data_IF_351345338694
#
_entry.id   IF_351345338694
#
_cell.length_a   1.000
_cell.length_b   1.000
_cell.length_c   1.000
_cell.angle_alpha   90.00
_cell.angle_beta   90.00
_cell.angle_gamma   90.00
#
_symmetry.space_group_name_H-M   'P 1'
#
loop_
_entity.id
_entity.type
_entity.pdbx_description
1 polymer ?
#
# COMPACT_ATOMS: atom_id res chain seq x y z
N UNK A 1 -6.19 -7.24 13.17
CA UNK A 1 -5.90 -6.96 11.69
C UNK A 1 -6.58 -7.42 11.30
N UNK A 2 -6.33 -6.53 9.59
CA UNK A 2 -7.09 -6.51 8.36
C UNK A 2 -5.73 -6.98 7.36
N UNK A 3 -5.77 -7.53 6.58
CA UNK A 3 -5.01 -7.72 5.30
C UNK A 3 -5.84 -7.38 3.95
N UNK A 4 -5.22 -6.49 3.48
CA UNK A 4 -6.03 -6.51 2.38
C UNK A 4 -5.05 -6.40 0.78
N UNK A 5 -6.29 -6.21 -0.27
CA UNK A 5 -5.22 -5.80 -1.34
C UNK A 5 -6.23 -4.76 -2.21
N UNK A 6 -5.73 -3.76 -2.59
CA UNK A 6 -6.37 -2.80 -3.80
C UNK A 6 -5.99 -2.12 -4.62
N UNK A 7 -6.55 -1.79 -5.59
CA UNK A 7 -5.83 -1.95 -6.84
C UNK A 7 -6.75 -0.18 -7.65
N UNK A 8 -5.53 0.03 -9.07
CA UNK A 8 -6.39 1.52 -9.67
C UNK A 8 -7.24 0.60 -10.64
N UNK A 9 -7.71 -0.64 -10.56
CA UNK A 9 -8.70 -1.17 -11.37
C UNK A 9 -7.83 -1.50 -12.94
N UNK A 10 -8.26 -2.72 -13.29
CA UNK A 10 -8.25 -3.63 -14.52
C UNK A 10 -7.76 -2.46 -15.53
N UNK A 11 -9.38 -2.38 -15.84
CA UNK A 11 -9.95 -1.83 -16.91
C UNK A 11 -9.23 0.05 -17.24
N UNK A 12 -8.52 0.40 -16.12
CA UNK A 12 -7.81 1.55 -15.96
C UNK A 12 -6.45 1.43 -16.11
N UNK A 13 -5.66 0.40 -15.82
CA UNK A 13 -4.51 0.33 -16.00
C UNK A 13 -4.42 -0.59 -18.08
N UNK A 14 -5.09 -1.25 -18.10
CA UNK A 14 -5.40 -1.64 -19.60
C UNK A 14 -5.46 -0.06 -20.45
N UNK A 15 -5.92 0.31 -20.03
CA UNK A 15 -6.49 1.78 -20.89
C UNK A 15 -5.04 2.65 -20.86
N UNK A 16 -4.73 3.07 -19.61
CA UNK A 16 -2.86 3.38 -19.34
C UNK A 16 -1.71 2.77 -20.59
N UNK A 17 -2.56 1.57 -20.51
CA UNK A 17 -1.20 0.90 -21.68
C UNK A 17 -0.96 1.64 -23.17
N UNK A 18 -2.49 2.15 -23.30
CA UNK A 18 -2.44 2.87 -24.61
C UNK A 18 -2.64 4.06 -24.81
N UNK A 19 -1.93 4.69 -23.85
CA UNK A 19 -1.34 6.30 -24.34
C UNK A 19 -0.04 6.41 -24.50
N UNK A 20 0.19 6.83 -25.87
CA UNK A 20 1.76 7.40 -26.35
C UNK A 20 2.18 8.48 -26.32
N UNK A 21 1.62 9.39 -25.81
CA UNK A 21 2.65 10.60 -25.85
C UNK A 21 2.94 10.72 -24.32
N UNK A 22 4.00 11.86 -23.90
CA UNK A 22 4.49 11.70 -22.88
C UNK A 22 3.94 12.51 -21.95
N UNK A 23 2.83 13.65 -21.88
CA UNK A 23 1.64 14.21 -20.57
C UNK A 23 0.98 13.00 -20.67
N UNK A 24 0.28 12.94 -21.98
CA UNK A 24 -1.07 11.41 -21.58
C UNK A 24 -0.69 10.63 -20.58
N UNK A 25 0.85 9.95 -21.08
CA UNK A 25 1.06 8.60 -20.29
C UNK A 25 1.69 9.34 -18.60
N UNK A 26 1.85 10.30 -18.74
CA UNK A 26 1.68 11.52 -17.21
C UNK A 26 0.70 11.40 -16.34
N UNK A 27 0.00 11.66 -17.25
CA UNK A 27 -1.80 11.65 -16.79
C UNK A 27 -2.07 10.77 -16.27
N UNK A 28 -2.19 9.82 -17.28
CA UNK A 28 -2.70 8.03 -16.80
C UNK A 28 -1.95 7.47 -15.29
N UNK A 29 -0.65 7.86 -15.48
CA UNK A 29 0.16 7.67 -14.14
C UNK A 29 -0.72 8.11 -12.66
N UNK A 30 -0.82 9.96 -12.90
CA UNK A 30 -1.77 10.28 -11.39
C UNK A 30 -3.43 9.79 -11.51
N UNK A 31 -3.80 9.51 -12.97
CA UNK A 31 -5.33 8.86 -12.67
C UNK A 31 -5.46 7.44 -11.84
N UNK A 32 -4.31 6.27 -12.40
CA UNK A 32 -4.14 5.05 -11.64
C UNK A 32 -3.96 5.34 -10.34
N UNK A 33 -3.04 6.28 -10.27
CA UNK A 33 -2.61 6.59 -8.39
C UNK A 33 -4.24 6.85 -7.77
N UNK A 34 -4.66 8.02 -8.36
CA UNK A 34 -5.66 8.89 -8.02
C UNK A 34 -6.93 7.89 -7.51
N UNK A 35 -7.19 6.85 -8.54
CA UNK A 35 -8.34 5.41 -8.41
C UNK A 35 -7.44 4.75 -6.97
N UNK A 36 -6.29 4.65 -6.98
CA UNK A 36 -6.00 3.84 -5.72
C UNK A 36 -6.42 4.47 -4.58
N UNK A 37 -5.91 5.85 -4.45
CA UNK A 37 -6.37 6.33 -3.09
C UNK A 37 -7.83 6.50 -2.90
N UNK A 38 -8.47 6.60 -3.78
CA UNK A 38 -10.09 6.69 -3.50
C UNK A 38 -10.19 4.92 -3.22
N UNK A 39 -9.67 3.97 -3.49
CA UNK A 39 -9.94 2.27 -3.28
C UNK A 39 -9.47 1.83 -1.71
N UNK A 40 -8.20 3.03 -1.44
CA UNK A 40 -7.55 2.68 0.01
C UNK A 40 -8.69 3.51 0.91
N UNK A 41 -9.11 4.57 0.83
CA UNK A 41 -10.01 5.77 1.18
C UNK A 41 -11.36 4.75 1.74
N UNK A 42 -11.77 4.26 0.73
CA UNK A 42 -13.52 3.39 1.16
C UNK A 42 -13.14 2.02 1.67
N UNK A 43 -12.39 1.07 1.25
CA UNK A 43 -11.80 0.16 2.65
C UNK A 43 -11.41 1.14 4.11
N UNK A 44 -10.71 2.04 3.91
CA UNK A 44 -10.37 2.33 5.66
C UNK A 44 -11.74 3.04 6.10
N UNK A 45 -13.10 3.88 5.26
CA UNK A 45 -14.00 3.76 5.78
C UNK A 45 -15.21 2.57 6.26
N UNK A 46 -15.40 1.67 5.37
CA UNK A 46 -15.90 0.23 5.58
C UNK A 46 -15.26 -0.60 7.24
N UNK A 47 -13.92 -0.25 6.87
CA UNK A 47 -13.27 -0.76 8.11
C UNK A 47 -14.04 0.04 9.39
N UNK A 48 -13.55 1.16 9.64
CA UNK A 48 -14.29 2.12 10.49
C UNK A 48 -15.72 1.70 11.01
N UNK A 49 -16.47 1.83 10.19
CA UNK A 49 -18.42 1.21 9.99
C UNK A 49 -18.59 0.32 10.29
N UNK A 50 -17.74 -0.51 10.11
CA UNK A 50 -17.82 -2.18 10.53
C UNK A 50 -17.51 -2.93 11.67
N UNK A 51 -15.92 -2.42 11.97
CA UNK A 51 -15.24 -3.00 13.15
C UNK A 51 -14.99 -2.09 13.82
N UNK A 52 -15.43 -0.59 13.66
CA UNK A 52 -14.74 0.54 14.53
C UNK A 52 -13.14 -0.03 15.29
N UNK A 53 -12.27 -0.34 14.15
CA UNK A 53 -10.96 -0.62 14.98
C UNK A 53 -10.29 0.67 16.07
N UNK A 54 -10.88 2.05 15.74
CA UNK A 54 -10.42 3.02 16.42
C UNK A 54 -8.80 3.27 15.75
N UNK A 55 -8.04 4.11 16.23
CA UNK A 55 -6.64 4.46 15.45
C UNK A 55 -6.11 3.29 15.15
N UNK A 56 -5.53 3.23 13.47
CA UNK A 56 -4.76 2.37 12.78
C UNK A 56 -3.72 2.62 12.35
N UNK A 57 -2.72 1.95 11.93
CA UNK A 57 -1.40 1.83 11.23
C UNK A 57 -1.57 1.22 10.52
N UNK A 58 -0.73 1.60 9.07
CA UNK A 58 -0.53 0.88 8.09
C UNK A 58 0.54 0.18 7.73
N UNK A 59 1.08 -1.19 7.42
CA UNK A 59 2.08 -1.67 6.68
C UNK A 59 2.19 -2.18 5.95
N UNK A 60 3.32 -2.25 4.93
CA UNK A 60 3.03 -2.78 3.76
C UNK A 60 4.40 -3.90 3.22
N UNK A 61 4.64 -4.80 2.95
CA UNK A 61 5.82 -5.84 2.53
C UNK A 61 7.15 -4.64 1.88
N UNK A 62 8.21 -4.88 1.82
CA UNK A 62 8.98 -3.68 1.82
C UNK A 62 9.47 -2.47 2.29
N UNK A 63 8.75 -2.50 2.87
CA UNK A 63 8.52 -1.07 3.81
C UNK A 63 9.81 -0.83 4.84
N UNK A 64 9.93 -2.37 5.10
CA UNK A 64 10.78 -2.21 6.58
C UNK A 64 11.36 -3.39 6.56
N UNK A 65 13.00 -3.55 7.08
CA UNK A 65 13.96 -5.15 7.02
C UNK A 65 12.60 -5.98 7.96
N UNK A 66 12.30 -5.70 8.51
CA UNK A 66 11.62 -6.68 9.26
C UNK A 66 10.49 -7.09 9.02
N UNK A 67 10.25 -6.66 7.90
CA UNK A 67 8.82 -6.80 6.99
C UNK A 67 8.90 -6.39 5.38
N UNK A 68 9.84 -7.78 5.12
CA UNK A 68 10.25 -7.59 3.54
C UNK A 68 9.75 -8.03 2.60
N UNK A 69 9.75 -7.20 1.48
CA UNK A 69 9.12 -7.92 0.08
C UNK A 69 8.61 -9.13 -0.05
N UNK A 70 9.07 -10.19 0.29
CA UNK A 70 8.29 -11.63 0.58
C UNK A 70 7.26 -12.02 0.72
N UNK A 71 7.34 -11.04 1.96
CA UNK A 71 5.82 -11.60 3.03
C UNK A 71 4.55 -11.36 2.25
N UNK A 72 5.01 -10.32 0.59
CA UNK A 72 3.99 -10.28 -0.02
C UNK A 72 2.90 -11.81 -0.29
N UNK A 73 3.75 -13.59 -0.24
CA UNK A 73 3.78 -14.51 -0.89
C UNK A 73 2.35 -14.82 0.10
N UNK A 74 2.78 -14.33 1.57
CA UNK A 74 1.63 -14.70 2.90
C UNK A 74 0.56 -14.67 2.62
N UNK A 75 0.66 -12.43 2.73
CA UNK A 75 -0.47 -11.37 2.37
C UNK A 75 -1.30 -12.29 1.27
N UNK A 76 -1.17 -12.68 -0.07
CA UNK A 76 -1.98 -13.31 -0.59
C UNK A 76 -2.32 -14.48 -0.93
N UNK A 77 -1.66 -15.23 0.08
CA UNK A 77 -2.07 -16.80 0.32
C UNK A 77 -3.40 -16.52 1.36
N UNK A 78 -3.09 -15.94 2.02
CA UNK A 78 -4.26 -15.21 3.03
C UNK A 78 -5.47 -14.84 2.52
N UNK A 79 -5.11 -14.37 1.83
CA UNK A 79 -6.46 -13.17 0.60
C UNK A 79 -7.28 -14.30 -0.06
N UNK A 80 -6.70 -15.27 -0.52
CA UNK A 80 -7.05 -16.49 -1.39
C UNK A 80 -6.91 -15.51 -2.98
N UNK A 81 -8.27 -15.87 -3.53
CA UNK A 81 -8.42 -15.22 -4.90
C UNK A 81 -8.68 -13.60 -5.26
N UNK A 82 -7.65 -13.02 -5.44
CA UNK A 82 -7.57 -12.07 -5.27
C UNK A 82 -7.72 -11.42 -6.76
N UNK A 83 -7.66 -12.55 -7.79
CA UNK A 83 -7.69 -12.08 -9.37
C UNK A 83 -9.54 -11.57 -9.54
N UNK A 84 -10.30 -12.78 -9.17
CA UNK A 84 -11.62 -12.90 -9.12
C UNK A 84 -12.01 -11.84 -8.22
N UNK A 85 -11.38 -11.59 -7.17
CA UNK A 85 -12.00 -10.50 -6.16
C UNK A 85 -11.69 -8.84 -6.29
N UNK A 86 -10.79 -8.83 -6.57
CA UNK A 86 -10.62 -7.49 -6.99
C UNK A 86 -9.17 -6.77 -8.13
N UNK A 87 -9.50 -8.17 -9.04
CA UNK A 87 -8.12 -8.27 -10.68
C UNK A 87 -6.70 -8.01 -9.98
N UNK A 88 -6.39 -8.27 -8.83
CA UNK A 88 -4.77 -8.26 -8.33
C UNK A 88 -4.82 -9.24 -8.32
N UNK A 89 -2.91 -9.59 -9.41
CA UNK A 89 -2.47 -10.99 -9.79
C UNK A 89 -0.62 -10.49 -8.85
N UNK A 90 -0.43 -11.34 -8.14
CA UNK A 90 0.93 -11.51 -7.16
C UNK A 90 1.35 -12.15 -8.75
N UNK A 91 3.04 -11.11 -9.29
CA UNK A 91 3.94 -11.86 -9.94
C UNK A 91 5.02 -12.77 -9.45
N UNK A 92 5.42 -13.43 -10.22
CA UNK A 92 6.98 -14.59 -9.69
C UNK A 92 7.81 -13.38 -9.08
N UNK A 93 7.71 -11.90 -9.29
CA UNK A 93 8.69 -11.10 -9.07
C UNK A 93 8.31 -10.23 -7.78
N UNK A 94 7.39 -10.54 -7.08
CA UNK A 94 6.59 -10.02 -6.03
C UNK A 94 6.01 -8.87 -6.16
N UNK A 95 5.80 -8.26 -7.93
CA UNK A 95 5.17 -7.13 -8.27
C UNK A 95 4.04 -7.59 -8.19
N UNK A 96 2.89 -6.52 -8.14
CA UNK A 96 1.50 -6.77 -8.63
C UNK A 96 1.36 -6.35 -9.83
N UNK A 97 -0.25 -6.95 -10.87
CA UNK A 97 -0.43 -6.12 -11.57
C UNK A 97 -2.23 -6.02 -11.47
N UNK A 98 -3.08 -5.25 -11.74
CA UNK A 98 -2.27 -3.85 -11.87
C UNK A 98 -1.22 -3.61 -11.28
N UNK A 99 -0.38 -2.52 -12.33
CA UNK A 99 0.96 -2.35 -11.93
C UNK A 99 1.02 -0.87 -10.53
N UNK A 100 -0.37 0.04 -10.47
CA UNK A 100 -0.49 0.49 -9.40
C UNK A 100 -1.71 0.07 -8.43
N UNK A 101 -0.91 -1.21 -7.93
CA UNK A 101 -2.05 -1.53 -6.69
C UNK A 101 -0.93 -1.95 -5.52
N UNK A 102 -1.57 -2.05 -4.29
CA UNK A 102 -0.75 -2.06 -2.77
C UNK A 102 -1.70 -3.52 -2.16
N UNK A 103 -0.83 -3.89 -1.87
CA UNK A 103 -1.51 -4.92 -0.50
C UNK A 103 -0.35 -4.70 0.64
N UNK A 104 -1.21 -4.86 2.19
CA UNK A 104 -0.60 -4.43 3.59
C UNK A 104 -1.46 -5.25 4.26
N UNK A 105 -1.08 -4.77 5.88
CA UNK A 105 -2.07 -5.10 6.84
C UNK A 105 -2.05 -4.03 7.33
N UNK A 106 -4.10 -3.50 7.95
CA UNK A 106 -4.39 -2.47 9.04
C UNK A 106 -4.32 -2.74 10.19
N UNK A 107 -3.99 -2.13 11.23
CA UNK A 107 -3.82 -3.09 12.52
C UNK A 107 -3.99 -1.64 13.40
N UNK A 108 -4.68 -1.93 14.84
CA UNK A 108 -5.21 -0.98 15.49
C UNK A 108 -3.73 -0.71 16.40
N UNK A 109 -3.49 0.73 16.83
CA UNK A 109 -2.42 1.08 17.53
C UNK A 109 -2.79 1.99 18.36
N UNK A 110 -2.04 2.03 19.62
CA UNK A 110 -2.08 3.59 20.33
C UNK A 110 -1.10 4.46 20.31
N UNK A 111 -0.16 3.80 19.11
CA UNK A 111 1.17 4.94 19.20
C UNK A 111 0.58 5.41 17.56
N UNK A 112 0.79 6.65 17.41
CA UNK A 112 1.47 6.63 15.80
C UNK A 112 2.69 5.97 15.06
N UNK A 113 1.94 5.30 14.11
CA UNK A 113 3.29 4.64 13.22
C UNK A 113 2.60 4.56 12.36
N UNK A 114 3.37 4.93 11.15
CA UNK A 114 3.24 4.99 9.69
C UNK A 114 4.51 4.55 9.21
N UNK A 115 4.82 3.99 8.44
CA UNK A 115 6.11 3.55 7.88
C UNK A 115 6.81 4.43 7.02
N UNK A 116 6.04 5.16 6.65
CA UNK A 116 6.86 6.82 6.16
C UNK A 116 7.91 7.75 6.96
N UNK A 117 7.47 7.58 8.71
CA UNK A 117 8.23 7.63 9.45
C UNK A 117 10.11 7.59 9.61
N UNK A 118 9.70 6.30 8.94
CA UNK A 118 11.16 5.51 8.99
C UNK A 118 11.77 5.53 7.90
N UNK A 119 10.88 6.40 6.84
CA UNK A 119 11.65 6.27 4.95
C UNK A 119 12.40 7.13 4.81
N UNK A 120 13.61 7.85 4.78
CA UNK A 120 14.14 8.74 3.63
C UNK A 120 13.65 9.60 2.71
N UNK A 121 12.77 8.76 1.97
CA UNK A 121 12.45 9.24 0.53
C UNK A 121 11.69 10.49 0.38
N UNK A 122 12.58 11.39 0.08
CA UNK A 122 12.05 12.74 -0.46
C UNK A 122 10.69 12.37 -2.01
N UNK A 123 10.00 13.62 -1.51
CA UNK A 123 8.29 14.08 -2.71
C UNK A 123 8.42 12.48 -2.96
N UNK A 124 7.82 11.99 -1.77
CA UNK A 124 6.86 10.33 -2.15
C UNK A 124 5.46 10.80 -2.31
N UNK A 125 4.98 10.59 -3.51
CA UNK A 125 3.62 10.91 -3.72
C UNK A 125 2.54 10.26 -2.35
N UNK A 126 2.71 8.76 -1.49
CA UNK A 126 1.95 8.18 -1.25
C UNK A 126 2.53 8.37 0.17
N UNK A 127 3.47 9.67 1.03
CA UNK A 127 3.65 10.10 1.93
C UNK A 127 2.89 10.51 2.64
N UNK A 128 2.28 9.43 3.66
CA UNK A 128 1.06 9.60 5.08
C UNK A 128 1.94 10.27 6.49
N UNK A 129 2.75 10.42 6.52
CA UNK A 129 3.93 11.01 7.82
C UNK A 129 4.90 11.67 7.13
N UNK A 130 5.58 12.67 8.05
CA UNK A 130 6.95 12.88 8.10
C UNK A 130 7.84 12.17 8.42
N UNK A 131 8.90 12.15 7.46
CA UNK A 131 9.93 11.78 8.29
C UNK A 131 10.90 11.94 9.38
N UNK A 132 11.05 10.84 10.87
CA UNK A 132 11.63 11.06 11.40
C UNK A 132 12.86 10.57 11.36
N UNK A 133 14.31 10.82 11.56
CA UNK A 133 15.35 10.80 11.37
C UNK A 133 16.03 10.36 12.88
N UNK A 134 15.43 10.51 13.80
CA UNK A 134 15.51 10.23 14.93
C UNK A 134 14.64 9.01 15.71
N UNK A 135 13.47 8.83 14.77
CA UNK A 135 12.55 7.82 15.45
C UNK A 135 13.13 6.42 15.44
N UNK A 136 13.99 6.41 14.47
CA UNK A 136 14.64 4.40 14.49
C UNK A 136 15.42 4.52 15.33
N UNK A 137 16.59 5.11 15.83
CA UNK A 137 16.98 5.24 17.45
C UNK A 137 16.74 5.50 18.70
N UNK A 138 15.69 6.28 18.32
CA UNK A 138 14.37 6.12 19.53
C UNK A 138 13.84 5.00 20.05
N UNK A 139 13.38 4.29 18.98
CA UNK A 139 12.86 3.08 19.27
C UNK A 139 13.37 1.53 19.02
N UNK A 140 14.34 1.33 18.50
CA UNK A 140 14.93 0.48 17.90
C UNK A 140 16.37 -0.39 18.47
N UNK A 141 17.11 1.00 19.04
CA UNK A 141 18.41 1.41 19.98
C UNK A 141 18.57 0.89 20.67
N UNK A 142 17.74 0.43 21.42
CA UNK A 142 18.08 -0.36 22.81
C UNK A 142 18.02 -1.89 22.38
N UNK A 143 17.72 -2.64 21.43
CA UNK A 143 17.52 -4.28 21.17
C UNK A 143 19.00 -4.68 20.55
N UNK A 144 20.30 -3.89 21.03
CA UNK A 144 21.47 -4.45 20.46
C UNK A 144 22.44 -4.74 21.35
#
# INVERSE_FOLDING_TARGET
>A
IFIYAASCGLELDEWSKGQKEGLEIFWAGFLKESALLCGIKALEAHLEENYHPGKTSHQNPGSLEDFPLTEQKVLFELLGDTFSAVGVTLLPSLMMSPSQSVSGIIFPTAVDFESCMLCPRENCPGRRASYDENLYKQKYSQLA
#
